data_IF_072200931052
#
_entry.id   IF_072200931052
#
_cell.length_a   1.000
_cell.length_b   1.000
_cell.length_c   1.000
_cell.angle_alpha   90.00
_cell.angle_beta   90.00
_cell.angle_gamma   90.00
#
_symmetry.space_group_name_H-M   'P 1'
#
loop_
_entity.id
_entity.type
_entity.pdbx_description
1 polymer ?
#
# COMPACT_ATOMS: atom_id res chain seq x y z
N UNK A 1 14.13 11.91 46.88
CA UNK A 1 14.77 10.27 47.00
C UNK A 1 14.25 9.48 45.71
N UNK A 2 15.33 9.03 45.19
CA UNK A 2 14.94 8.19 43.90
C UNK A 2 14.03 6.93 45.03
N UNK A 3 12.57 6.58 44.51
CA UNK A 3 11.83 5.64 44.94
C UNK A 3 11.57 4.29 44.79
N UNK A 4 11.89 2.91 44.87
CA UNK A 4 11.70 1.32 43.85
C UNK A 4 9.97 1.26 43.96
N UNK A 5 9.64 1.25 42.68
CA UNK A 5 8.83 0.35 42.61
C UNK A 5 8.22 -0.76 41.83
N UNK A 6 7.63 -1.38 42.65
CA UNK A 6 7.63 -2.79 42.01
C UNK A 6 6.44 -3.35 41.10
N UNK A 7 6.32 -3.58 39.52
CA UNK A 7 4.96 -3.68 39.03
C UNK A 7 4.98 -5.06 38.42
N UNK A 8 3.96 -6.13 38.62
CA UNK A 8 3.76 -7.20 38.25
C UNK A 8 2.98 -7.15 36.69
N UNK A 9 3.66 -8.50 36.84
CA UNK A 9 3.28 -8.74 34.91
C UNK A 9 2.22 -8.29 33.97
N UNK A 10 2.13 -7.95 32.97
CA UNK A 10 0.77 -7.61 32.67
C UNK A 10 0.16 -5.80 33.05
N UNK A 11 0.99 -5.72 34.52
CA UNK A 11 0.14 -4.06 35.07
C UNK A 11 1.37 -3.04 33.65
N UNK A 12 0.01 -2.17 33.85
CA UNK A 12 1.28 -1.00 33.42
C UNK A 12 2.03 0.38 34.52
N UNK A 13 2.73 0.84 34.12
CA UNK A 13 3.23 1.36 34.73
C UNK A 13 2.54 3.12 34.79
N UNK A 14 2.75 3.67 33.78
CA UNK A 14 1.22 4.50 33.56
C UNK A 14 1.07 4.34 31.59
N UNK A 15 -0.13 4.83 31.93
CA UNK A 15 -0.29 5.10 30.41
C UNK A 15 -0.67 6.36 29.57
N UNK A 16 -0.86 6.35 28.48
CA UNK A 16 -1.02 7.61 26.92
C UNK A 16 -2.29 8.57 27.92
N UNK A 17 -1.75 9.61 28.12
CA UNK A 17 -2.51 10.73 28.41
C UNK A 17 -2.28 10.89 29.22
N UNK A 18 -1.77 10.25 30.18
CA UNK A 18 -1.45 10.50 32.39
C UNK A 18 -0.87 11.32 32.37
N UNK A 19 -1.03 12.21 33.51
CA UNK A 19 -0.10 13.11 33.92
C UNK A 19 1.09 12.72 34.35
N UNK A 20 1.81 13.65 33.80
CA UNK A 20 3.46 13.59 34.25
C UNK A 20 4.27 13.83 35.45
N UNK A 21 4.33 13.08 36.25
CA UNK A 21 5.38 13.88 37.41
C UNK A 21 6.98 12.82 37.82
N UNK A 22 7.09 11.94 37.11
CA UNK A 22 8.24 11.31 37.34
C UNK A 22 9.06 10.52 36.29
N UNK A 23 9.76 10.02 35.88
CA UNK A 23 10.21 9.24 35.00
C UNK A 23 11.29 8.14 35.31
N UNK A 24 10.93 6.87 34.92
CA UNK A 24 11.76 6.00 35.91
C UNK A 24 12.98 5.05 35.22
N UNK A 25 13.66 4.58 35.91
CA UNK A 25 14.88 3.58 35.20
C UNK A 25 14.06 2.46 35.42
N UNK A 26 14.23 1.34 34.76
CA UNK A 26 14.24 -0.38 34.69
C UNK A 26 15.18 -0.91 35.24
N UNK A 27 15.34 -1.07 36.72
CA UNK A 27 15.99 -2.02 37.44
C UNK A 27 16.10 -3.25 37.27
N UNK A 28 15.28 -3.85 37.02
CA UNK A 28 14.42 -5.64 36.65
C UNK A 28 13.40 -6.06 35.64
N UNK A 29 13.52 -6.80 35.16
CA UNK A 29 12.41 -7.34 34.55
C UNK A 29 12.59 -7.07 32.81
N UNK A 30 11.36 -6.35 32.56
CA UNK A 30 10.98 -6.07 31.06
C UNK A 30 9.94 -5.18 30.92
N UNK A 31 10.05 -4.04 30.23
CA UNK A 31 8.85 -3.59 29.70
C UNK A 31 8.17 -3.17 27.89
N UNK A 32 6.91 -3.24 27.36
CA UNK A 32 6.53 -2.73 26.53
C UNK A 32 6.08 -1.17 26.42
N UNK A 33 6.75 -0.61 25.37
CA UNK A 33 5.96 1.00 25.20
C UNK A 33 5.52 0.89 24.66
N UNK A 34 3.77 1.05 24.59
CA UNK A 34 2.68 0.42 23.18
C UNK A 34 1.83 2.03 23.16
N UNK A 35 1.16 2.06 22.40
CA UNK A 35 0.59 2.89 21.65
C UNK A 35 -1.21 2.29 21.71
N UNK A 36 -2.17 2.31 22.19
CA UNK A 36 -3.58 2.22 22.15
C UNK A 36 -4.07 2.54 20.46
N UNK A 37 -4.49 1.54 20.08
CA UNK A 37 -5.40 1.84 18.23
C UNK A 37 -7.12 0.68 18.61
N UNK A 38 -7.69 1.54 18.73
CA UNK A 38 -9.12 1.00 18.77
C UNK A 38 -9.02 -0.02 20.37
N UNK A 39 -9.75 -1.28 20.02
CA UNK A 39 -9.58 -1.94 20.92
C UNK A 39 -8.00 -3.13 21.37
N UNK A 40 -6.85 -2.73 19.99
CA UNK A 40 -5.69 -3.37 20.52
C UNK A 40 -4.52 -2.71 20.93
N UNK A 41 -3.30 -2.90 21.35
CA UNK A 41 -2.16 -1.86 21.27
C UNK A 41 -1.00 -2.57 20.42
N UNK A 42 -0.43 -1.59 19.77
CA UNK A 42 0.78 -1.61 19.20
C UNK A 42 1.76 -1.52 20.24
N UNK A 43 2.65 -2.40 20.31
CA UNK A 43 4.37 -2.55 20.60
C UNK A 43 5.06 -1.41 19.26
N UNK A 44 6.02 -0.48 20.21
CA UNK A 44 6.49 0.56 19.63
C UNK A 44 7.79 0.14 19.98
N UNK A 45 8.51 -0.31 21.37
CA UNK A 45 9.16 -0.88 21.50
C UNK A 45 9.72 -1.75 23.25
N UNK A 46 10.27 -2.66 22.93
CA UNK A 46 10.89 -3.52 24.16
C UNK A 46 11.70 -2.57 24.83
N UNK A 47 11.50 -2.55 25.96
CA UNK A 47 12.03 -1.91 26.99
C UNK A 47 13.18 -2.63 27.84
N UNK A 48 14.57 -2.93 28.23
CA UNK A 48 15.07 -3.65 28.93
C UNK A 48 15.87 -3.19 30.12
N UNK A 49 16.51 -3.62 31.24
CA UNK A 49 17.06 -2.90 32.32
C UNK A 49 18.26 -1.97 32.42
N UNK A 50 18.47 -1.03 32.88
CA UNK A 50 19.28 -0.20 32.80
C UNK A 50 18.84 0.92 31.93
N UNK A 51 17.89 0.62 30.80
CA UNK A 51 16.69 1.98 29.91
C UNK A 51 15.99 2.55 30.89
N UNK A 52 15.84 3.68 30.42
CA UNK A 52 14.59 5.06 30.99
C UNK A 52 13.63 4.92 30.03
N UNK A 53 12.09 4.86 30.86
CA UNK A 53 11.39 5.49 30.36
C UNK A 53 10.44 6.75 31.00
N UNK A 54 9.07 7.58 30.04
CA UNK A 54 8.63 8.63 30.76
C UNK A 54 9.47 9.99 30.98
N UNK A 55 10.86 10.10 30.06
CA UNK A 55 11.94 11.26 30.11
C UNK A 55 11.01 12.30 29.05
N UNK A 56 10.42 11.69 28.01
CA UNK A 56 9.66 12.99 27.40
C UNK A 56 9.21 13.58 28.09
N UNK A 57 8.29 13.39 29.08
CA UNK A 57 7.43 14.83 29.33
C UNK A 57 8.41 15.77 30.39
N UNK A 58 10.10 15.58 31.16
CA UNK A 58 10.13 16.01 31.71
C UNK A 58 10.39 17.20 30.55
N UNK A 59 10.97 16.83 29.56
CA UNK A 59 11.26 18.46 28.52
C UNK A 59 10.05 19.19 28.43
N UNK A 60 8.80 18.96 28.05
CA UNK A 60 7.77 19.77 27.50
C UNK A 60 6.94 19.65 28.27
N UNK A 61 6.74 19.29 29.52
CA UNK A 61 5.38 19.31 30.70
C UNK A 61 4.17 18.77 30.04
N UNK A 62 3.94 17.88 29.06
CA UNK A 62 3.42 17.09 28.21
C UNK A 62 2.68 15.76 28.78
N UNK A 63 1.45 15.28 28.65
CA UNK A 63 1.28 14.02 29.22
C UNK A 63 1.80 12.90 28.84
N UNK A 64 1.54 11.88 29.21
CA UNK A 64 2.51 10.38 28.69
C UNK A 64 2.19 10.11 27.28
N UNK A 65 2.84 10.34 26.25
CA UNK A 65 3.18 10.09 25.08
C UNK A 65 2.99 8.55 24.80
N UNK A 66 3.04 7.65 24.88
CA UNK A 66 2.48 6.27 25.12
C UNK A 66 2.42 5.43 26.05
N UNK A 67 2.02 4.32 26.06
CA UNK A 67 1.78 2.86 27.37
C UNK A 67 3.12 2.63 27.73
N UNK A 68 3.07 2.43 28.90
CA UNK A 68 4.47 1.51 29.32
C UNK A 68 3.84 0.00 30.36
N UNK A 69 3.98 -1.27 29.54
CA UNK A 69 3.44 -2.26 30.22
C UNK A 69 4.67 -3.44 30.84
N UNK A 70 4.32 -4.07 31.61
CA UNK A 70 5.24 -4.90 32.05
C UNK A 70 4.84 -6.45 31.53
N UNK A 71 5.91 -6.60 30.90
CA UNK A 71 6.00 -8.06 29.89
C UNK A 71 6.23 -9.41 30.83
N UNK A 72 7.08 -8.59 32.17
CA UNK A 72 7.48 -9.52 33.07
C UNK A 72 7.50 -8.73 34.32
N UNK A 73 7.08 -9.58 35.91
CA UNK A 73 7.47 -8.75 37.09
C UNK A 73 8.83 -8.29 37.16
N UNK A 74 8.69 -6.64 37.32
CA UNK A 74 9.21 -5.49 37.23
C UNK A 74 10.04 -5.11 38.37
N UNK A 75 10.79 -4.41 38.38
CA UNK A 75 11.29 -3.29 39.59
C UNK A 75 11.85 -1.87 39.05
N UNK A 76 11.06 -0.82 38.63
CA UNK A 76 11.68 0.63 38.62
C UNK A 76 11.93 1.53 39.85
N UNK A 77 13.08 2.72 38.99
CA UNK A 77 13.38 3.32 40.42
C UNK A 77 12.38 4.72 39.67
N UNK A 78 11.67 5.16 40.73
CA UNK A 78 11.08 6.26 40.06
C UNK A 78 12.10 7.85 40.48
N UNK A 79 11.87 8.42 39.36
CA UNK A 79 12.90 9.92 39.73
C UNK A 79 11.90 10.79 39.46
N UNK A 80 11.60 11.77 40.45
CA UNK A 80 10.68 12.82 40.34
C UNK A 80 11.33 13.92 39.36
N UNK A 81 10.21 14.67 38.90
CA UNK A 81 10.66 15.74 38.06
C UNK A 81 11.00 17.06 38.35
N UNK A 82 10.60 17.44 39.58
CA UNK A 82 11.45 18.06 40.73
C UNK A 82 12.38 18.14 40.86
N UNK A 83 13.03 17.10 41.29
CA UNK A 83 14.02 17.08 41.90
C UNK A 83 15.40 17.05 40.08
N UNK A 84 14.50 16.76 39.05
CA UNK A 84 15.62 16.40 37.76
C UNK A 84 15.79 17.83 36.99
N UNK A 85 14.90 18.92 37.37
CA UNK A 85 14.34 20.37 36.64
C UNK A 85 15.42 21.11 36.98
N UNK A 86 15.97 20.65 38.55
CA UNK A 86 16.44 21.65 39.63
C UNK A 86 18.17 21.26 38.76
N UNK A 87 18.39 20.45 38.33
CA UNK A 87 19.34 19.54 37.98
C UNK A 87 19.80 19.89 36.28
N UNK A 88 18.44 20.13 35.59
CA UNK A 88 18.88 20.38 34.10
C UNK A 88 19.03 22.06 34.10
N UNK A 89 18.00 23.00 35.04
CA UNK A 89 18.44 24.21 34.95
C UNK A 89 20.01 25.01 34.83
N UNK A 90 21.02 23.88 35.55
CA UNK A 90 22.18 24.27 35.72
C UNK A 90 23.10 23.79 34.26
N UNK A 91 22.29 23.34 33.44
CA UNK A 91 23.24 22.86 31.90
C UNK A 91 23.09 23.93 30.97
N UNK A 92 24.43 24.10 30.24
CA UNK A 92 24.27 25.18 29.66
C UNK A 92 22.45 25.14 28.44
N UNK A 93 22.54 26.57 27.94
CA UNK A 93 21.42 26.98 27.43
C UNK A 93 20.91 26.41 26.22
N UNK A 94 22.06 25.32 25.52
CA UNK A 94 21.98 25.30 24.15
C UNK A 94 21.34 23.56 24.66
N UNK A 95 22.41 23.34 25.59
CA UNK A 95 22.11 21.37 25.70
C UNK A 95 20.64 21.39 26.05
N UNK A 96 19.85 22.22 26.48
CA UNK A 96 18.25 22.01 27.03
C UNK A 96 17.92 22.63 25.63
N UNK A 97 18.15 23.35 24.75
CA UNK A 97 17.58 23.51 23.72
C UNK A 97 17.41 22.47 22.90
N UNK A 98 18.83 21.58 22.65
CA UNK A 98 18.95 19.99 21.50
C UNK A 98 17.79 19.24 22.09
N UNK A 99 18.23 19.18 23.55
CA UNK A 99 17.27 18.03 24.26
C UNK A 99 15.61 18.44 24.36
N UNK A 100 15.40 19.29 24.08
CA UNK A 100 13.91 19.79 23.71
C UNK A 100 13.48 19.77 21.95
N UNK A 101 14.72 20.10 21.60
CA UNK A 101 14.09 19.85 19.68
C UNK A 101 14.10 18.35 19.25
N UNK A 102 15.10 17.55 20.27
CA UNK A 102 14.97 15.48 20.30
C UNK A 102 14.05 15.52 20.53
N UNK A 103 13.25 15.71 21.53
CA UNK A 103 11.68 15.27 22.25
C UNK A 103 10.86 15.54 21.22
N UNK A 104 10.49 16.77 21.08
CA UNK A 104 9.88 17.61 19.84
C UNK A 104 9.66 16.48 18.66
N UNK A 105 11.03 16.18 17.84
CA UNK A 105 11.14 15.36 16.80
C UNK A 105 10.64 13.78 17.18
N UNK A 106 10.72 13.46 18.63
CA UNK A 106 10.41 12.28 18.70
C UNK A 106 8.74 12.23 18.75
N UNK A 107 8.20 13.36 19.57
CA UNK A 107 7.01 13.28 19.71
C UNK A 107 6.24 13.17 18.25
N UNK A 108 6.76 13.84 17.35
CA UNK A 108 6.58 13.74 16.11
C UNK A 108 6.80 12.75 14.74
N UNK A 109 7.56 11.74 15.50
CA UNK A 109 7.56 10.97 14.69
C UNK A 109 7.04 9.65 15.10
N UNK A 110 6.34 9.28 15.95
CA UNK A 110 5.37 8.84 16.91
C UNK A 110 4.03 9.07 16.27
N UNK A 111 3.65 10.17 16.24
CA UNK A 111 2.39 10.80 15.59
C UNK A 111 2.49 10.29 14.45
N UNK A 112 3.30 10.44 13.22
CA UNK A 112 3.52 10.32 12.04
C UNK A 112 3.42 8.31 12.45
N UNK A 113 3.90 7.91 12.96
CA UNK A 113 3.91 6.11 13.05
C UNK A 113 2.14 5.65 13.55
N UNK A 114 2.01 6.50 14.60
CA UNK A 114 0.11 6.88 14.50
C UNK A 114 -0.83 6.77 13.64
N UNK A 115 -0.58 7.97 13.20
CA UNK A 115 -0.96 8.09 11.56
C UNK A 115 -0.88 6.95 10.43
N UNK A 116 0.00 6.98 9.89
CA UNK A 116 0.74 5.75 9.05
C UNK A 116 -0.15 4.60 9.71
N UNK A 117 0.21 4.08 10.84
CA UNK A 117 -1.10 3.04 11.50
C UNK A 117 -2.35 3.38 11.47
N UNK A 118 -2.91 4.18 11.91
CA UNK A 118 -4.52 4.66 11.92
C UNK A 118 -5.39 4.63 9.95
N UNK A 119 -4.29 5.30 9.02
CA UNK A 119 -4.67 4.64 7.77
C UNK A 119 -4.85 3.12 7.24
N UNK A 120 -4.71 2.33 8.29
CA UNK A 120 -4.49 0.91 7.77
C UNK A 120 -5.97 0.43 8.27
N UNK A 121 -7.15 0.87 8.65
CA UNK A 121 -8.21 0.49 9.34
C UNK A 121 -9.33 0.46 9.32
N UNK A 122 -9.50 1.56 8.37
CA UNK A 122 -11.05 1.89 7.38
C UNK A 122 -10.98 2.30 6.66
N UNK A 123 -11.87 1.14 5.39
CA UNK A 123 -12.53 1.13 3.81
C UNK A 123 -10.68 1.85 2.92
N UNK A 124 -11.01 0.09 2.30
CA UNK A 124 -9.35 0.26 1.14
C UNK A 124 -7.98 0.28 1.77
N UNK A 125 -7.51 -0.82 2.72
CA UNK A 125 -6.42 -1.47 2.47
C UNK A 125 -5.39 -0.57 1.67
N UNK A 126 -5.61 -0.63 0.57
CA UNK A 126 -5.08 0.03 -0.69
C UNK A 126 -6.20 0.96 -1.31
N UNK A 127 -6.15 2.06 -0.75
CA UNK A 127 -6.70 2.89 -2.22
C UNK A 127 -5.93 3.10 -3.14
N UNK A 128 -7.03 3.35 -4.27
CA UNK A 128 -6.50 3.29 -5.61
C UNK A 128 -4.98 4.50 -6.37
N UNK A 129 -5.03 5.35 -5.16
CA UNK A 129 -3.54 6.42 -5.47
C UNK A 129 -2.68 5.71 -4.69
N UNK A 130 -2.71 5.20 -3.77
CA UNK A 130 -1.18 4.11 -3.10
C UNK A 130 -0.66 3.23 -3.96
N UNK A 131 -1.67 2.42 -4.40
CA UNK A 131 -1.20 0.89 -5.36
C UNK A 131 -0.47 1.74 -6.30
N UNK A 132 -0.99 2.46 -7.31
CA UNK A 132 -0.76 3.71 -8.39
C UNK A 132 0.99 4.00 -7.99
N UNK A 133 0.92 4.95 -6.73
CA UNK A 133 2.12 5.13 -6.24
C UNK A 133 3.45 3.96 -5.98
N UNK A 134 2.75 2.75 -5.35
CA UNK A 134 3.60 1.48 -5.36
C UNK A 134 4.56 1.16 -7.07
N UNK A 135 3.82 1.07 -8.03
CA UNK A 135 3.83 0.71 -9.13
C UNK A 135 4.82 1.31 -9.44
N UNK A 136 4.51 2.82 -9.54
CA UNK A 136 5.63 3.82 -9.88
C UNK A 136 6.65 4.27 -9.38
N UNK A 137 7.27 3.38 -8.09
CA UNK A 137 8.14 3.35 -7.21
C UNK A 137 8.68 2.37 -8.09
N UNK A 138 8.32 0.98 -8.37
CA UNK A 138 8.65 0.01 -9.09
C UNK A 138 9.23 0.38 -10.40
N UNK A 139 8.62 1.15 -11.17
CA UNK A 139 9.10 1.61 -12.86
C UNK A 139 10.20 2.23 -12.74
N UNK A 140 9.95 3.68 -11.26
CA UNK A 140 11.24 4.42 -10.88
C UNK A 140 12.85 3.73 -10.90
N UNK A 141 12.50 2.55 -10.01
CA UNK A 141 14.18 1.77 -10.05
C UNK A 141 14.41 1.15 -10.76
N UNK A 142 12.90 0.52 -11.33
CA UNK A 142 13.03 -0.43 -13.03
C UNK A 142 13.96 0.31 -13.85
N UNK A 143 13.89 1.68 -14.33
CA UNK A 143 14.24 2.35 -15.13
C UNK A 143 15.75 2.89 -15.02
N UNK A 144 15.53 3.03 -13.98
CA UNK A 144 16.98 3.77 -13.34
C UNK A 144 18.14 3.26 -12.67
N UNK A 145 17.64 1.98 -12.43
CA UNK A 145 18.94 0.93 -12.56
C UNK A 145 18.93 -0.57 -12.49
N UNK A 146 17.73 -0.79 -12.97
CA UNK A 146 17.63 -1.87 -13.96
C UNK A 146 18.56 -2.52 -14.90
N UNK A 147 18.88 -3.79 -14.75
CA UNK A 147 19.28 -4.01 -16.18
C UNK A 147 18.78 -4.89 -16.81
N UNK A 148 18.81 -4.83 -18.35
CA UNK A 148 18.37 -5.12 -19.55
C UNK A 148 18.35 -6.65 -19.37
N UNK A 149 17.13 -7.63 -18.91
CA UNK A 149 17.13 -8.55 -19.52
C UNK A 149 16.16 -8.75 -21.10
N UNK A 150 16.51 -10.56 -21.36
CA UNK A 150 15.80 -11.08 -22.28
C UNK A 150 13.77 -10.55 -22.40
N UNK A 151 13.60 -9.95 -23.78
CA UNK A 151 12.04 -9.50 -23.89
C UNK A 151 11.65 -8.22 -22.93
N UNK A 152 12.61 -7.35 -23.33
CA UNK A 152 12.86 -5.86 -22.77
C UNK A 152 12.35 -5.90 -20.97
N UNK A 153 12.68 -7.22 -20.56
CA UNK A 153 12.42 -7.07 -19.04
C UNK A 153 13.76 -6.36 -18.84
N UNK A 154 13.16 -5.98 -16.92
CA UNK A 154 14.07 -4.75 -16.11
C UNK A 154 14.54 -5.84 -14.97
N UNK A 155 15.75 -6.38 -14.61
CA UNK A 155 16.27 -7.24 -13.48
C UNK A 155 16.59 -5.85 -12.32
N UNK A 156 16.17 -5.88 -11.29
CA UNK A 156 17.05 -5.03 -10.24
C UNK A 156 16.83 -5.46 -8.72
N UNK A 157 17.41 -5.07 -7.72
CA UNK A 157 17.73 -5.72 -6.32
C UNK A 157 16.37 -4.99 -5.31
N UNK A 158 15.69 -6.01 -4.72
CA UNK A 158 14.46 -5.60 -3.46
C UNK A 158 14.82 -4.76 -2.89
N UNK A 159 16.56 -4.66 -2.36
CA UNK A 159 16.92 -3.55 -1.62
C UNK A 159 16.94 -1.80 -1.88
N UNK A 160 17.01 -1.97 -3.49
CA UNK A 160 16.79 -0.60 -4.29
C UNK A 160 14.97 0.04 -3.79
N UNK A 161 14.37 -1.06 -4.20
CA UNK A 161 12.53 -0.74 -4.19
C UNK A 161 12.58 -0.33 -2.08
N UNK A 162 13.02 -0.95 -1.45
CA UNK A 162 12.91 -1.08 -0.32
C UNK A 162 13.26 0.54 0.34
N UNK A 163 14.44 0.76 -0.63
CA UNK A 163 15.24 2.12 -0.23
C UNK A 163 14.29 3.23 -0.52
N UNK A 164 13.89 3.44 -1.73
CA UNK A 164 12.70 4.28 -2.30
C UNK A 164 11.56 4.66 -0.90
N UNK A 165 11.07 3.21 -1.59
CA UNK A 165 9.92 3.26 -0.12
C UNK A 165 9.96 3.87 0.57
N UNK A 166 11.43 3.66 1.14
CA UNK A 166 11.14 3.94 2.82
C UNK A 166 11.43 5.46 2.99
N UNK A 167 13.21 5.92 2.41
CA UNK A 167 13.81 6.73 2.43
C UNK A 167 12.88 8.17 1.60
N UNK A 168 12.62 7.68 0.44
CA UNK A 168 12.24 8.80 -0.41
C UNK A 168 10.40 9.20 -0.40
N UNK A 169 9.79 7.91 -0.32
CA UNK A 169 8.59 8.42 -0.48
C UNK A 169 7.55 8.19 0.95
N UNK A 170 8.51 7.60 2.25
CA UNK A 170 8.11 7.48 3.58
C UNK A 170 6.96 6.50 3.52
N UNK A 171 7.09 5.36 2.95
CA UNK A 171 5.75 4.60 2.82
C UNK A 171 6.26 3.47 3.35
N UNK A 172 5.61 2.59 4.23
CA UNK A 172 5.42 1.00 4.77
C UNK A 172 6.02 -0.17 3.56
N UNK A 173 6.83 -0.87 3.74
CA UNK A 173 7.68 -1.86 3.09
C UNK A 173 6.51 -2.78 2.90
N UNK A 174 5.63 -3.39 3.89
CA UNK A 174 5.12 -4.23 3.77
C UNK A 174 3.75 -4.35 2.88
N UNK A 175 3.36 -3.21 2.59
CA UNK A 175 2.88 -2.76 1.42
C UNK A 175 3.03 -2.67 -0.08
N UNK A 176 4.40 -2.16 0.27
CA UNK A 176 5.67 -2.97 -1.46
C UNK A 176 5.26 -4.17 -1.30
N UNK A 177 5.62 -4.95 -0.24
CA UNK A 177 6.11 -6.27 -0.23
C UNK A 177 4.55 -6.89 -1.08
N UNK A 178 3.46 -6.28 -0.93
CA UNK A 178 2.26 -7.27 -0.90
C UNK A 178 1.88 -6.80 -2.36
N UNK A 179 1.93 -5.77 -2.62
CA UNK A 179 1.86 -5.38 -4.45
C UNK A 179 2.78 -6.00 -5.23
N UNK A 180 3.40 -6.31 -4.92
CA UNK A 180 5.01 -6.74 -5.20
C UNK A 180 4.45 -8.41 -5.75
N UNK A 181 3.90 -8.66 -4.70
CA UNK A 181 3.50 -10.00 -4.52
C UNK A 181 2.27 -10.52 -5.49
N UNK A 182 0.86 -9.44 -5.29
CA UNK A 182 0.24 -9.59 -6.42
C UNK A 182 0.74 -9.35 -7.88
N UNK A 183 1.59 -8.49 -7.83
CA UNK A 183 2.20 -8.24 -9.69
C UNK A 183 2.69 -9.70 -9.91
N UNK A 184 3.55 -10.13 -9.47
CA UNK A 184 3.75 -11.54 -9.66
C UNK A 184 2.97 -12.48 -9.74
N UNK A 185 2.13 -12.81 -8.91
CA UNK A 185 0.73 -13.56 -8.93
C UNK A 185 0.10 -13.21 -10.26
N UNK A 186 0.00 -11.47 -10.98
CA UNK A 186 -0.41 -11.47 -12.03
C UNK A 186 0.52 -11.73 -13.51
N UNK A 187 1.57 -12.32 -13.13
CA UNK A 187 2.96 -12.38 -14.21
C UNK A 187 3.23 -11.41 -14.81
N UNK A 188 3.27 -10.11 -14.12
CA UNK A 188 4.06 -9.06 -13.97
C UNK A 188 5.75 -8.59 -14.00
N UNK A 189 5.94 -9.67 -12.89
CA UNK A 189 6.99 -9.57 -12.17
C UNK A 189 7.42 -11.17 -11.54
N UNK A 190 9.03 -11.29 -11.25
CA UNK A 190 9.32 -12.51 -10.78
C UNK A 190 10.20 -11.91 -9.54
N UNK A 191 10.23 -12.80 -8.36
CA UNK A 191 10.97 -12.60 -7.16
C UNK A 191 12.09 -13.75 -7.06
N UNK A 192 13.26 -13.28 -7.24
CA UNK A 192 14.05 -14.86 -6.81
C UNK A 192 14.66 -14.27 -5.78
N UNK A 193 14.87 -15.15 -4.67
CA UNK A 193 15.65 -15.61 -3.50
C UNK A 193 17.40 -15.16 -3.92
N UNK A 194 18.39 -14.65 -3.42
CA UNK A 194 19.78 -14.61 -4.16
C UNK A 194 20.76 -14.67 -3.07
N UNK A 195 20.08 -15.17 -1.62
CA UNK A 195 21.07 -15.99 -0.51
C UNK A 195 22.04 -14.75 0.15
N UNK A 196 21.39 -13.72 0.02
CA UNK A 196 22.16 -12.25 0.83
C UNK A 196 21.42 -11.65 1.91
N UNK A 197 20.34 -12.09 1.43
CA UNK A 197 18.97 -11.43 2.32
C UNK A 197 18.12 -10.48 1.47
N UNK A 198 18.45 -10.47 0.31
CA UNK A 198 17.61 -9.45 -0.73
C UNK A 198 17.24 -10.29 -2.14
N UNK A 199 16.31 -10.02 -2.82
CA UNK A 199 15.74 -10.88 -3.94
C UNK A 199 16.12 -9.94 -5.27
N UNK A 200 16.28 -10.71 -6.11
CA UNK A 200 16.46 -10.16 -7.41
C UNK A 200 15.19 -10.06 -7.71
N UNK A 201 14.62 -9.10 -8.85
CA UNK A 201 13.01 -8.39 -9.16
C UNK A 201 13.37 -8.38 -10.71
N UNK A 202 12.32 -9.04 -11.20
CA UNK A 202 12.64 -9.08 -12.90
C UNK A 202 10.98 -8.44 -12.85
N UNK A 203 10.84 -7.09 -13.34
CA UNK A 203 9.63 -6.84 -14.02
C UNK A 203 9.75 -7.06 -15.61
N UNK A 204 8.89 -7.82 -15.73
CA UNK A 204 8.84 -8.98 -17.05
C UNK A 204 8.13 -7.84 -17.96
N UNK A 205 6.85 -6.74 -17.57
CA UNK A 205 6.10 -5.98 -18.38
C UNK A 205 6.42 -4.27 -18.09
N UNK A 206 7.78 -3.62 -18.28
CA UNK A 206 7.75 -2.44 -17.85
C UNK A 206 6.89 -1.66 -18.54
N UNK A 207 6.60 -1.55 -19.97
CA UNK A 207 6.46 -0.70 -20.68
C UNK A 207 4.31 -0.84 -19.88
N UNK A 208 3.87 -2.17 -20.14
CA UNK A 208 2.85 -2.12 -19.79
C UNK A 208 2.21 -1.61 -18.41
N UNK A 209 3.01 -1.79 -17.30
CA UNK A 209 2.82 -1.23 -15.99
C UNK A 209 3.24 0.41 -15.86
N UNK A 210 3.91 1.19 -16.87
CA UNK A 210 4.10 2.29 -17.41
C UNK A 210 2.85 2.54 -17.66
N UNK A 211 2.14 2.04 -18.64
CA UNK A 211 1.09 2.85 -19.34
C UNK A 211 -0.06 2.66 -18.36
N UNK A 212 -0.32 1.64 -17.46
CA UNK A 212 -0.96 1.57 -16.45
C UNK A 212 -1.15 2.70 -15.66
N UNK A 213 0.21 2.96 -15.36
CA UNK A 213 0.08 4.29 -14.29
C UNK A 213 -0.02 5.47 -14.76
N UNK A 214 0.25 5.79 -15.98
CA UNK A 214 -0.65 6.97 -16.91
C UNK A 214 -1.72 7.01 -17.11
N UNK A 215 -2.37 5.37 -17.50
CA UNK A 215 -3.65 5.48 -17.41
C UNK A 215 -4.89 5.82 -16.33
N UNK A 216 -4.06 5.11 -15.57
CA UNK A 216 -5.05 4.40 -14.12
C UNK A 216 -4.69 6.38 -13.43
N UNK A 217 -3.46 7.07 -13.55
CA UNK A 217 -3.66 8.48 -13.17
C UNK A 217 -4.62 9.83 -13.77
N UNK A 218 -4.88 9.69 -14.85
CA UNK A 218 -5.57 10.25 -15.76
C UNK A 218 -6.84 9.82 -15.20
N UNK A 219 -7.24 8.55 -15.18
CA UNK A 219 -8.49 8.23 -14.46
C UNK A 219 -9.24 8.55 -13.26
N UNK A 220 -7.97 8.55 -12.47
CA UNK A 220 -8.29 9.15 -10.99
C UNK A 220 -8.97 10.62 -10.48
N UNK A 221 -8.07 11.30 -12.12
CA UNK A 221 -8.38 12.87 -11.78
C UNK A 221 -9.18 13.36 -12.64
N UNK A 222 -9.67 12.42 -13.39
CA UNK A 222 -10.61 13.11 -14.21
C UNK A 222 -11.83 13.35 -13.33
N UNK A 223 -12.83 14.41 -13.68
CA UNK A 223 -14.13 14.68 -12.93
C UNK A 223 -15.12 13.12 -13.63
N UNK A 224 -15.77 13.05 -12.62
CA UNK A 224 -17.00 12.34 -12.66
C UNK A 224 -17.31 11.97 -13.57
N UNK A 225 -18.43 13.48 -14.23
CA UNK A 225 -19.11 13.12 -15.64
C UNK A 225 -18.42 12.95 -16.30
N UNK A 226 -16.65 12.77 -16.88
CA UNK A 226 -15.82 12.84 -17.83
C UNK A 226 -14.99 11.52 -17.40
N UNK A 227 -15.07 10.98 -16.71
CA UNK A 227 -14.49 9.49 -16.63
C UNK A 227 -15.89 8.12 -16.71
N UNK A 228 -14.96 7.40 -17.44
CA UNK A 228 -15.58 6.27 -18.46
C UNK A 228 -15.80 5.34 -16.53
N UNK A 229 -16.74 4.92 -16.89
CA UNK A 229 -17.74 4.16 -15.32
C UNK A 229 -16.30 2.76 -15.32
N UNK A 230 -16.42 2.75 -13.99
CA UNK A 230 -15.54 1.29 -13.85
C UNK A 230 -16.07 -0.05 -14.46
N UNK A 231 -14.72 -0.80 -15.34
CA UNK A 231 -15.44 -2.25 -15.31
C UNK A 231 -15.36 -3.59 -14.65
N UNK A 232 -16.84 -3.99 -14.42
CA UNK A 232 -16.71 -5.34 -13.38
C UNK A 232 -15.69 -6.25 -13.55
N UNK A 233 -15.60 -7.41 -12.95
CA UNK A 233 -14.89 -8.57 -13.46
C UNK A 233 -15.85 -9.76 -14.64
N UNK A 234 -16.80 -9.22 -15.02
CA UNK A 234 -17.66 -10.04 -15.18
C UNK A 234 -17.72 -8.93 -16.21
N UNK A 235 -17.84 -7.80 -16.46
CA UNK A 235 -16.93 -7.11 -17.92
C UNK A 235 -16.04 -7.20 -18.30
N UNK A 236 -15.04 -7.69 -17.66
CA UNK A 236 -13.80 -7.51 -18.33
C UNK A 236 -13.80 -9.11 -19.30
N UNK A 237 -14.11 -10.08 -18.39
CA UNK A 237 -13.94 -11.61 -19.16
C UNK A 237 -15.32 -11.20 -20.34
N UNK A 238 -16.37 -10.72 -20.29
CA UNK A 238 -16.96 -10.16 -21.44
C UNK A 238 -16.31 -9.56 -22.84
N UNK A 239 -15.69 -8.78 -22.13
CA UNK A 239 -14.46 -7.51 -23.27
C UNK A 239 -13.27 -8.53 -24.04
N UNK A 240 -12.88 -9.13 -23.10
CA UNK A 240 -11.75 -10.16 -23.35
C UNK A 240 -12.28 -10.99 -24.38
N UNK A 241 -13.34 -11.93 -23.93
CA UNK A 241 -13.96 -12.34 -24.94
C UNK A 241 -14.73 -11.87 -26.29
N UNK A 242 -14.82 -10.68 -26.41
CA UNK A 242 -15.08 -9.69 -27.56
C UNK A 242 -13.62 -9.69 -28.29
N UNK A 243 -13.04 -9.30 -27.36
CA UNK A 243 -11.23 -9.49 -28.23
C UNK A 243 -10.56 -9.88 -29.18
N UNK A 244 -11.01 -11.52 -28.26
CA UNK A 244 -10.97 -12.85 -29.20
C UNK A 244 -11.51 -12.83 -30.13
N UNK A 245 -12.15 -12.86 -30.82
CA UNK A 245 -13.27 -12.49 -31.53
C UNK A 245 -12.67 -11.37 -32.42
N UNK A 246 -12.23 -10.49 -32.33
CA UNK A 246 -12.67 -9.06 -32.85
C UNK A 246 -10.80 -9.34 -33.56
N UNK A 247 -9.69 -10.32 -32.83
CA UNK A 247 -8.79 -10.42 -33.50
C UNK A 247 -8.66 -11.31 -34.81
N UNK A 248 -9.79 -12.31 -34.55
CA UNK A 248 -10.03 -13.14 -35.65
C UNK A 248 -10.71 -12.57 -36.95
N UNK A 249 -10.79 -11.25 -37.14
CA UNK A 249 -11.50 -10.61 -38.30
C UNK A 249 -10.79 -9.65 -38.86
N UNK A 250 -10.55 -8.94 -40.20
CA UNK A 250 -10.16 -7.58 -40.63
C UNK A 250 -10.86 -6.39 -40.07
N UNK A 251 -9.54 -5.51 -39.73
CA UNK A 251 -10.51 -4.18 -39.53
C UNK A 251 -11.15 -3.45 -41.24
N UNK A 252 -12.17 -2.95 -41.01
CA UNK A 252 -12.67 -1.76 -42.23
C UNK A 252 -11.80 -0.32 -42.30
N UNK A 253 -12.23 -0.19 -43.18
CA UNK A 253 -11.21 1.21 -43.83
C UNK A 253 -11.15 1.98 -42.95
N UNK A 254 -11.93 2.07 -41.30
CA UNK A 254 -12.34 2.85 -40.25
C UNK A 254 -11.41 2.55 -39.43
N UNK A 255 -10.51 1.11 -39.73
CA UNK A 255 -9.87 0.63 -38.41
C UNK A 255 -10.35 -0.17 -37.28
N UNK A 256 -11.66 -0.63 -37.41
CA UNK A 256 -12.43 -0.66 -36.87
C UNK A 256 -12.99 -2.32 -37.18
N UNK A 257 -13.27 -2.85 -36.26
CA UNK A 257 -13.45 -4.65 -36.20
C UNK A 257 -14.87 -5.30 -35.90
N UNK A 258 -14.91 -5.73 -37.01
CA UNK A 258 -17.06 -5.89 -37.23
C UNK A 258 -16.96 -7.75 -36.78
N UNK A 259 -18.00 -7.28 -35.74
CA UNK A 259 -17.72 -8.66 -34.78
C UNK A 259 -19.17 -9.34 -34.68
N UNK A 260 -19.50 -10.42 -34.98
CA UNK A 260 -21.29 -11.12 -35.00
C UNK A 260 -20.61 -11.29 -33.79
N UNK A 261 -21.89 -11.09 -33.09
CA UNK A 261 -22.37 -11.55 -31.23
C UNK A 261 -22.94 -12.87 -31.37
N UNK A 262 -23.72 -13.32 -32.60
CA UNK A 262 -24.06 -15.13 -32.18
C UNK A 262 -22.98 -15.80 -32.69
N UNK A 263 -22.12 -15.53 -33.33
CA UNK A 263 -20.81 -16.46 -33.27
C UNK A 263 -19.66 -16.19 -32.06
N UNK A 264 -20.11 -15.47 -31.62
CA UNK A 264 -19.40 -15.12 -29.98
C UNK A 264 -20.18 -15.57 -28.75
N UNK A 265 -21.30 -15.79 -29.38
CA UNK A 265 -22.44 -16.75 -28.21
C UNK A 265 -22.51 -18.05 -28.37
N UNK A 266 -21.97 -18.70 -29.81
CA UNK A 266 -21.91 -19.78 -30.11
C UNK A 266 -20.63 -20.83 -29.70
N UNK A 267 -19.30 -19.75 -30.07
CA UNK A 267 -18.26 -20.42 -29.55
C UNK A 267 -17.71 -19.58 -28.21
N UNK A 268 -18.22 -19.10 -27.53
CA UNK A 268 -17.16 -18.31 -26.25
C UNK A 268 -17.08 -19.23 -25.67
N UNK A 269 -18.11 -20.26 -25.01
CA UNK A 269 -17.56 -21.13 -24.04
C UNK A 269 -16.47 -22.75 -24.23
N UNK A 270 -16.50 -22.39 -25.85
CA UNK A 270 -15.09 -23.21 -25.95
C UNK A 270 -13.80 -23.10 -25.84
N UNK A 271 -14.46 -21.12 -26.69
CA UNK A 271 -12.69 -20.69 -26.67
C UNK A 271 -12.09 -19.97 -25.64
N UNK A 272 -13.12 -19.38 -24.20
CA UNK A 272 -12.92 -18.71 -23.43
C UNK A 272 -13.41 -19.33 -21.71
N UNK A 273 -14.12 -20.45 -22.12
CA UNK A 273 -14.47 -21.16 -20.85
C UNK A 273 -15.93 -20.57 -20.30
N UNK A 274 -16.04 -19.38 -20.88
CA UNK A 274 -17.81 -18.70 -20.35
C UNK A 274 -18.26 -18.67 -21.24
N UNK A 275 -19.49 -18.59 -21.14
CA UNK A 275 -20.24 -18.41 -22.02
C UNK A 275 -21.42 -17.05 -22.21
N UNK A 276 -20.68 -16.21 -23.35
CA UNK A 276 -21.22 -14.98 -23.53
C UNK A 276 -21.94 -14.65 -24.58
N UNK A 277 -23.40 -14.02 -23.57
CA UNK A 277 -24.97 -14.15 -24.74
C UNK A 277 -24.67 -12.81 -25.58
N UNK A 278 -25.38 -12.63 -26.09
CA UNK A 278 -25.73 -10.86 -27.30
C UNK A 278 -26.08 -10.04 -26.00
N UNK A 279 -27.18 -10.61 -25.06
CA UNK A 279 -27.48 -9.73 -23.99
C UNK A 279 -26.37 -9.00 -22.71
N UNK A 280 -24.96 -9.93 -22.76
CA UNK A 280 -24.11 -9.80 -22.00
C UNK A 280 -23.14 -8.71 -22.34
N UNK A 281 -23.43 -7.88 -23.48
CA UNK A 281 -22.31 -6.64 -24.00
C UNK A 281 -22.95 -5.59 -23.52
N UNK A 282 -24.53 -5.48 -23.04
CA UNK A 282 -25.37 -4.46 -23.17
C UNK A 282 -24.72 -3.28 -22.25
N UNK A 283 -23.94 -3.72 -20.66
CA UNK A 283 -23.35 -2.91 -19.69
C UNK A 283 -22.42 -2.49 -20.41
N UNK A 284 -21.33 -2.87 -21.39
CA UNK A 284 -20.15 -2.03 -21.98
C UNK A 284 -20.71 -1.15 -23.29
N UNK A 285 -21.76 -1.37 -23.14
CA UNK A 285 -22.69 -0.25 -24.44
C UNK A 285 -22.49 0.75 -23.66
N UNK A 286 -23.51 0.73 -22.76
CA UNK A 286 -24.23 1.53 -21.26
C UNK A 286 -23.24 2.31 -21.49
N UNK A 287 -21.82 1.90 -20.88
CA UNK A 287 -20.73 2.23 -20.17
C UNK A 287 -20.23 3.19 -21.50
N UNK A 288 -19.85 2.75 -22.37
CA UNK A 288 -19.60 3.68 -23.99
C UNK A 288 -17.80 2.98 -24.39
N UNK A 289 -17.99 1.53 -23.84
CA UNK A 289 -17.02 0.98 -23.66
C UNK A 289 -16.91 0.15 -25.61
N UNK A 290 -18.37 -0.29 -26.11
CA UNK A 290 -18.82 -0.76 -27.58
C UNK A 290 -19.70 0.14 -27.76
N UNK A 291 -19.53 -0.39 -29.09
CA UNK A 291 -20.64 0.63 -30.26
C UNK A 291 -21.97 0.11 -29.83
N UNK A 292 -22.90 1.16 -30.14
CA UNK A 292 -24.39 0.50 -30.78
C UNK A 292 -24.53 -1.02 -31.28
N UNK A 293 -25.44 -1.44 -30.94
CA UNK A 293 -25.47 -3.10 -32.04
C UNK A 293 -26.29 -2.39 -33.44
N UNK A 294 -25.83 -3.21 -34.33
CA UNK A 294 -26.09 -3.36 -35.76
C UNK A 294 -27.07 -4.66 -36.05
N UNK A 295 -27.94 -4.66 -36.74
CA UNK A 295 -28.47 -5.95 -37.14
C UNK A 295 -28.76 -6.01 -38.50
N UNK A 296 -28.30 -7.29 -38.65
CA UNK A 296 -28.73 -7.60 -40.66
C UNK A 296 -28.86 -8.82 -40.66
N UNK A 297 -29.55 -8.88 -41.64
CA UNK A 297 -30.23 -10.56 -42.04
C UNK A 297 -29.18 -11.58 -41.43
N UNK A 298 -27.72 -11.67 -41.50
CA UNK A 298 -26.70 -12.10 -40.96
C UNK A 298 -26.46 -12.46 -39.78
N UNK A 299 -27.25 -11.58 -38.80
CA UNK A 299 -26.81 -11.50 -37.45
C UNK A 299 -27.21 -10.08 -36.54
N UNK A 300 -26.16 -9.97 -35.38
CA UNK A 300 -26.12 -9.09 -34.24
C UNK A 300 -24.79 -8.85 -34.15
N UNK A 301 -24.39 -7.58 -34.61
CA UNK A 301 -22.69 -7.27 -34.51
C UNK A 301 -22.75 -5.99 -33.80
N UNK A 302 -21.34 -5.87 -33.12
CA UNK A 302 -20.64 -4.93 -32.67
C UNK A 302 -19.65 -3.88 -33.59
N UNK A 303 -18.91 -2.87 -33.40
CA UNK A 303 -17.49 -2.99 -34.03
C UNK A 303 -16.91 -1.76 -32.47
N UNK A 304 -15.82 -2.82 -33.04
CA UNK A 304 -14.02 -2.78 -31.79
C UNK A 304 -13.60 -1.69 -32.40
N UNK A 305 -13.06 -1.14 -31.36
CA UNK A 305 -11.84 -0.40 -32.01
C UNK A 305 -11.06 -0.86 -30.95
N UNK A 306 -10.06 -1.82 -31.41
CA UNK A 306 -9.12 -2.96 -31.20
C UNK A 306 -8.09 -1.93 -30.40
N UNK A 307 -7.32 -1.23 -30.51
CA UNK A 307 -5.91 -0.52 -29.87
C UNK A 307 -6.41 0.25 -29.25
N UNK A 308 -7.70 0.89 -28.73
CA UNK A 308 -8.03 1.69 -27.35
C UNK A 308 -9.06 0.60 -26.57
N UNK A 309 -10.05 -0.61 -26.93
CA UNK A 309 -10.45 -1.30 -26.19
C UNK A 309 -9.22 -2.22 -25.29
N UNK A 310 -8.53 -2.94 -26.04
CA UNK A 310 -7.25 -3.64 -25.37
C UNK A 310 -6.58 -3.58 -23.99
N UNK A 311 -6.00 -1.90 -24.60
CA UNK A 311 -5.51 -1.58 -23.24
C UNK A 311 -6.44 -1.46 -22.01
N UNK A 312 -7.57 -1.04 -22.20
CA UNK A 312 -8.76 -0.51 -21.02
C UNK A 312 -9.00 -1.90 -20.65
N UNK A 313 -8.98 -2.89 -21.20
CA UNK A 313 -9.79 -4.03 -21.00
C UNK A 313 -8.90 -4.83 -19.82
N UNK A 314 -7.29 -4.78 -19.98
CA UNK A 314 -5.89 -5.07 -19.61
C UNK A 314 -6.01 -4.31 -18.29
N UNK A 315 -6.11 -3.01 -18.64
CA UNK A 315 -5.71 -2.22 -17.16
C UNK A 315 -7.20 -2.62 -16.22
N UNK A 316 -8.52 -2.43 -16.28
CA UNK A 316 -9.58 -3.04 -15.56
C UNK A 316 -9.36 -3.89 -15.49
N UNK A 317 -8.62 -4.99 -15.70
CA UNK A 317 -8.04 -6.60 -15.15
C UNK A 317 -7.42 -6.37 -14.53
N UNK A 318 -6.20 -5.80 -14.21
CA UNK A 318 -5.06 -5.11 -13.15
C UNK A 318 -5.93 -4.37 -11.68
N UNK A 319 -6.85 -3.58 -12.00
CA UNK A 319 -7.06 -2.83 -11.29
C UNK A 319 -8.07 -4.08 -10.65
N UNK A 320 -9.29 -4.73 -11.18
CA UNK A 320 -9.85 -5.55 -10.32
C UNK A 320 -9.39 -7.09 -9.66
N UNK A 321 -7.65 -7.34 -10.45
CA UNK A 321 -7.14 -7.87 -9.40
C UNK A 321 -6.55 -7.48 -8.20
N UNK A 322 -6.13 -6.33 -7.91
CA UNK A 322 -5.49 -5.95 -7.25
C UNK A 322 -6.74 -5.05 -6.39
N UNK A 323 -7.67 -4.97 -6.33
CA UNK A 323 -8.88 -5.24 -5.43
C UNK A 323 -9.86 -6.25 -4.65
N UNK A 324 -8.88 -7.73 -6.08
CA UNK A 324 -9.83 -8.44 -4.82
C UNK A 324 -8.62 -9.48 -4.04
N UNK A 325 -7.28 -9.01 -4.32
CA UNK A 325 -5.79 -9.31 -3.51
C UNK A 325 -5.47 -8.58 -2.06
N UNK A 326 -5.52 -7.38 -2.43
CA UNK A 326 -5.68 -6.24 -1.52
C UNK A 326 -6.87 -5.93 -0.86
N UNK A 327 -7.83 -6.47 -0.50
CA UNK A 327 -8.64 -6.28 0.74
C UNK A 327 -8.45 -6.89 1.81
#
# INVERSE_FOLDING_TARGET
MAEGKKIAKDNYLFREGDASDAMYIIKSGGFAVTKTKGNAEIVLAEVKPGAMVGEMALFDNKPRSANVKATKDSEVLALPYESLTKQMDQLPVWVRAIMKTLNENLREANKKIKILENTNNEEERFPPHIINKYISIINLVGNKYGKAEDAGALSFSSGLIRNYTIQIFQEATNKMQTVMNALTDLGYMTQEDRGDGFQKITNLKPQELFSFVDWYNEWLFKQEKDRLPAMTESEVKIMNGILLFAKKVEPNHKGLYKVNLNDVQNESMKETGNLIRVEDVNPLIEKKYLTEKIMDEKGVYIMVELPYVEPLARNWSMVNAFKKKLR
#
